data_IF_051154842668
#
_entry.id   IF_051154842668
#
_cell.length_a   1.000
_cell.length_b   1.000
_cell.length_c   1.000
_cell.angle_alpha   90.00
_cell.angle_beta   90.00
_cell.angle_gamma   90.00
#
_symmetry.space_group_name_H-M   'P 1'
#
loop_
_entity.id
_entity.type
_entity.pdbx_description
1 polymer ?
#
# COMPACT_ATOMS: atom_id res chain seq x y z
N UNK A 1 -29.42 -19.02 -83.46
CA UNK A 1 -27.79 -17.93 -83.07
C UNK A 1 -28.11 -17.98 -81.91
N UNK A 2 -27.52 -18.53 -80.73
CA UNK A 2 -27.73 -18.00 -79.30
C UNK A 2 -26.19 -18.16 -78.92
N UNK A 3 -25.10 -17.48 -78.58
CA UNK A 3 -24.16 -17.84 -77.55
C UNK A 3 -24.05 -17.87 -76.63
N UNK A 4 -23.82 -19.09 -76.11
CA UNK A 4 -23.51 -19.21 -74.54
C UNK A 4 -22.21 -18.51 -74.39
N UNK A 5 -22.32 -18.14 -73.04
CA UNK A 5 -21.09 -17.60 -72.18
C UNK A 5 -20.96 -17.98 -70.63
N UNK A 6 -19.73 -18.89 -70.55
CA UNK A 6 -19.60 -19.73 -69.69
C UNK A 6 -18.86 -18.48 -68.64
N UNK A 7 -19.43 -18.21 -67.30
CA UNK A 7 -18.84 -17.77 -66.54
C UNK A 7 -17.60 -18.31 -65.89
N UNK A 8 -15.92 -17.68 -65.75
CA UNK A 8 -15.03 -18.40 -65.12
C UNK A 8 -15.44 -18.21 -63.35
N UNK A 9 -15.56 -19.23 -62.96
CA UNK A 9 -14.77 -19.25 -61.35
C UNK A 9 -14.03 -19.13 -60.78
N UNK A 10 -13.78 -17.80 -60.19
CA UNK A 10 -12.36 -17.40 -59.69
C UNK A 10 -12.37 -17.88 -58.16
N UNK A 11 -12.31 -18.89 -58.14
CA UNK A 11 -11.71 -19.54 -56.92
C UNK A 11 -10.93 -19.73 -55.87
N UNK A 12 -10.82 -18.46 -55.57
CA UNK A 12 -9.68 -17.99 -54.32
C UNK A 12 -9.94 -18.68 -52.73
N UNK A 13 -9.42 -19.86 -52.75
CA UNK A 13 -9.24 -20.36 -51.17
C UNK A 13 -8.66 -19.49 -50.57
N UNK A 14 -9.48 -19.50 -49.17
CA UNK A 14 -9.48 -18.66 -48.11
C UNK A 14 -7.69 -19.46 -47.38
N UNK A 15 -6.70 -18.51 -47.08
CA UNK A 15 -5.63 -18.49 -46.41
C UNK A 15 -5.55 -18.59 -44.99
N UNK A 16 -5.77 -20.25 -44.88
CA UNK A 16 -5.97 -20.35 -43.44
C UNK A 16 -4.55 -19.73 -42.16
N UNK A 17 -4.75 -19.64 -41.48
CA UNK A 17 -4.03 -19.20 -40.47
C UNK A 17 -3.57 -18.17 -39.87
N UNK A 18 -4.23 -16.95 -39.86
CA UNK A 18 -3.69 -15.89 -38.90
C UNK A 18 -3.93 -16.41 -37.34
N UNK A 19 -3.13 -17.02 -36.79
CA UNK A 19 -3.26 -17.34 -35.52
C UNK A 19 -3.62 -15.94 -34.79
N UNK A 20 -4.70 -15.95 -34.42
CA UNK A 20 -4.76 -14.91 -33.14
C UNK A 20 -3.98 -15.43 -32.03
N UNK A 21 -2.99 -14.34 -32.14
CA UNK A 21 -1.87 -14.08 -30.81
C UNK A 21 -2.65 -13.43 -29.43
N UNK A 22 -3.31 -14.27 -28.52
CA UNK A 22 -3.85 -13.92 -27.42
C UNK A 22 -3.47 -12.20 -26.95
N UNK A 23 -4.13 -11.11 -27.13
CA UNK A 23 -4.01 -9.91 -26.66
C UNK A 23 -3.32 -10.15 -25.49
N UNK A 24 -2.05 -9.94 -25.02
CA UNK A 24 -1.86 -10.53 -23.27
C UNK A 24 -2.80 -8.52 -22.69
N UNK A 25 -3.04 -9.08 -21.65
CA UNK A 25 -3.85 -8.47 -20.73
C UNK A 25 -2.94 -7.37 -20.59
N UNK A 26 -2.79 -6.41 -20.92
CA UNK A 26 -1.63 -5.20 -19.92
C UNK A 26 -3.15 -5.16 -18.73
N UNK A 27 -1.80 -5.51 -17.79
CA UNK A 27 -2.44 -5.02 -16.33
C UNK A 27 -1.52 -4.05 -15.98
N UNK A 28 -2.84 -2.92 -15.57
CA UNK A 28 -2.77 -1.60 -15.66
C UNK A 28 -1.32 -1.33 -14.22
N UNK A 29 -0.84 -0.68 -15.01
CA UNK A 29 0.74 -0.22 -13.86
C UNK A 29 0.10 0.11 -12.97
N UNK A 30 0.71 -0.17 -11.72
CA UNK A 30 0.65 0.54 -10.56
C UNK A 30 1.27 1.74 -10.48
N UNK A 31 0.46 2.82 -9.86
CA UNK A 31 1.16 4.21 -9.78
C UNK A 31 1.57 4.68 -9.02
N UNK A 32 2.74 4.81 -9.89
CA UNK A 32 4.42 4.77 -9.22
C UNK A 32 4.50 6.01 -8.06
N UNK A 33 4.59 5.15 -6.76
CA UNK A 33 4.68 5.94 -5.77
C UNK A 33 5.91 6.08 -6.05
N UNK A 34 6.19 7.35 -6.20
CA UNK A 34 7.60 7.67 -6.14
C UNK A 34 8.71 6.13 -6.46
N UNK A 35 9.35 6.81 -7.47
CA UNK A 35 10.31 5.17 -7.81
C UNK A 35 10.78 4.53 -6.85
N UNK A 36 11.82 3.22 -7.20
CA UNK A 36 11.79 1.90 -6.57
C UNK A 36 11.94 2.57 -4.93
N UNK A 37 12.15 3.29 -4.56
CA UNK A 37 12.99 3.92 -3.26
C UNK A 37 11.49 4.51 -2.50
N UNK A 38 10.74 4.69 -3.06
CA UNK A 38 9.32 5.49 -2.73
C UNK A 38 8.39 4.40 -2.02
N UNK A 39 7.75 3.77 -2.46
CA UNK A 39 7.22 2.56 -2.23
C UNK A 39 7.52 1.44 -0.26
N UNK A 40 9.19 1.10 -0.74
CA UNK A 40 9.63 1.07 0.78
C UNK A 40 9.83 1.66 1.45
N UNK A 41 10.15 3.37 1.16
CA UNK A 41 9.90 4.44 2.42
C UNK A 41 7.89 4.31 2.93
N UNK A 42 7.22 4.70 2.12
CA UNK A 42 5.81 4.19 2.88
C UNK A 42 5.54 3.06 3.39
N UNK A 43 6.30 1.96 2.94
CA UNK A 43 6.04 1.09 3.75
C UNK A 43 6.91 0.60 5.40
N UNK A 44 7.54 1.43 5.06
CA UNK A 44 8.61 1.45 7.08
C UNK A 44 7.33 2.30 7.59
N UNK A 45 7.24 3.74 6.84
CA UNK A 45 6.53 4.75 7.56
C UNK A 45 4.51 3.77 8.13
N UNK A 46 4.29 2.98 7.29
CA UNK A 46 2.82 2.32 7.81
C UNK A 46 3.33 1.31 8.88
N UNK A 47 4.35 0.50 8.43
CA UNK A 47 4.48 -0.46 9.53
C UNK A 47 4.98 0.21 10.81
N UNK A 48 5.62 1.30 10.80
CA UNK A 48 6.26 2.09 12.14
C UNK A 48 4.69 2.88 12.79
N UNK A 49 3.79 3.58 12.01
CA UNK A 49 2.86 3.93 12.35
C UNK A 49 1.89 2.35 12.90
N UNK A 50 1.60 1.31 11.91
CA UNK A 50 0.79 0.23 12.58
C UNK A 50 1.52 0.07 14.23
N UNK A 51 2.99 0.04 14.41
CA UNK A 51 3.57 -0.41 15.53
C UNK A 51 3.01 0.71 17.04
N UNK A 52 2.92 1.66 16.04
CA UNK A 52 2.52 3.26 17.36
C UNK A 52 1.25 3.03 17.57
N UNK A 53 0.39 2.97 16.60
CA UNK A 53 -1.15 2.92 16.74
C UNK A 53 -1.37 1.46 17.74
N UNK A 54 -0.57 0.56 18.11
CA UNK A 54 -0.79 -0.86 18.60
C UNK A 54 0.10 -0.02 20.24
N UNK A 55 0.31 0.77 20.61
CA UNK A 55 0.61 0.89 21.75
C UNK A 55 -0.13 0.90 23.37
N UNK A 56 -1.52 0.85 23.01
CA UNK A 56 -2.36 0.46 23.86
C UNK A 56 -2.00 -0.81 24.20
N UNK A 57 -1.49 -1.77 23.93
CA UNK A 57 -1.22 -3.04 24.42
C UNK A 57 -0.36 -2.98 25.77
N UNK A 58 0.26 -2.02 25.43
CA UNK A 58 1.43 -1.71 27.08
C UNK A 58 0.08 -1.50 28.29
N UNK A 59 -1.18 -1.45 28.16
CA UNK A 59 -2.22 -1.43 28.99
C UNK A 59 -2.45 -2.97 30.11
N UNK A 60 -1.29 -3.77 29.18
CA UNK A 60 -1.72 -5.21 30.57
C UNK A 60 -0.77 -5.07 31.05
N UNK A 61 0.44 -4.85 30.69
CA UNK A 61 1.51 -4.65 31.85
C UNK A 61 1.50 -3.06 32.68
N UNK A 62 0.98 -2.48 32.16
CA UNK A 62 0.63 -1.08 33.34
C UNK A 62 -0.55 -1.09 34.42
N UNK A 63 -0.64 -0.98 35.29
CA UNK A 63 -1.73 -0.92 36.18
C UNK A 63 -2.23 0.49 36.10
N UNK A 64 -3.29 0.64 34.48
CA UNK A 64 -3.83 1.39 34.03
C UNK A 64 -5.24 1.91 35.06
N UNK A 65 -5.68 0.81 35.64
CA UNK A 65 -7.03 0.42 36.91
C UNK A 65 -8.31 0.49 35.55
N UNK A 66 -8.15 0.58 34.60
CA UNK A 66 -9.74 0.14 33.11
C UNK A 66 -9.64 -0.75 32.93
N UNK A 67 -11.05 -1.40 32.92
CA UNK A 67 -11.39 -2.47 32.32
C UNK A 67 -11.10 -2.90 30.49
N UNK A 68 -10.39 -3.76 30.65
CA UNK A 68 -10.03 -3.81 29.37
C UNK A 68 -11.26 -4.63 28.25
N UNK A 69 -12.27 -4.63 28.96
CA UNK A 69 -13.37 -5.43 28.30
C UNK A 69 -14.46 -4.39 28.01
N UNK A 70 -14.79 -3.70 29.37
CA UNK A 70 -15.93 -2.72 29.54
C UNK A 70 -15.25 -1.57 29.08
N UNK A 71 -13.95 -0.53 29.53
CA UNK A 71 -13.55 0.95 29.52
C UNK A 71 -13.10 0.90 27.56
N UNK A 72 -13.58 2.29 27.37
CA UNK A 72 -13.04 2.84 25.78
C UNK A 72 -11.31 2.65 25.92
N UNK A 73 -10.66 2.52 25.10
CA UNK A 73 -9.40 2.22 24.43
C UNK A 73 -8.96 4.17 24.69
N UNK A 74 -9.59 5.15 24.48
CA UNK A 74 -9.64 6.20 24.62
C UNK A 74 -9.34 6.91 25.36
N UNK A 75 -9.92 6.21 26.99
CA UNK A 75 -10.01 6.32 27.97
C UNK A 75 -8.24 6.18 28.41
N UNK A 76 -7.34 5.44 28.05
CA UNK A 76 -6.23 5.13 28.58
C UNK A 76 -5.13 6.90 28.52
N UNK A 77 -5.79 7.12 27.78
CA UNK A 77 -5.19 8.66 26.99
C UNK A 77 -6.17 10.15 27.80
N UNK A 78 -6.56 9.75 28.58
CA UNK A 78 -6.93 10.51 29.81
C UNK A 78 -6.34 11.32 30.55
N UNK A 79 -6.88 12.78 30.48
CA UNK A 79 -6.11 13.73 30.88
C UNK A 79 -5.76 13.35 32.77
N UNK A 80 -6.56 13.12 33.46
CA UNK A 80 -6.80 12.24 34.49
C UNK A 80 -6.14 11.06 34.65
N UNK A 81 -5.81 10.27 33.75
CA UNK A 81 -4.84 8.69 33.54
C UNK A 81 -3.44 8.68 33.86
N UNK A 82 -3.02 7.75 34.70
CA UNK A 82 -1.63 7.85 35.03
C UNK A 82 -0.59 8.52 33.96
N UNK A 83 -1.29 7.36 32.49
CA UNK A 83 0.06 6.71 31.68
C UNK A 83 -0.70 8.13 30.52
N UNK A 84 -1.80 8.67 30.72
CA UNK A 84 -2.16 9.40 29.48
C UNK A 84 -1.34 10.59 28.30
N UNK A 85 -0.67 10.99 29.37
CA UNK A 85 0.36 11.60 27.91
C UNK A 85 1.19 10.72 27.60
N UNK A 86 1.75 9.18 28.06
CA UNK A 86 2.27 8.33 26.93
C UNK A 86 1.21 7.93 25.95
N UNK A 87 -0.19 7.37 25.94
CA UNK A 87 -0.95 7.00 25.05
C UNK A 87 -1.25 7.99 24.09
N UNK A 88 -1.16 9.26 24.68
CA UNK A 88 -1.71 10.74 23.36
C UNK A 88 -0.07 10.58 22.86
N UNK A 89 0.99 10.73 23.54
CA UNK A 89 2.29 11.09 22.42
C UNK A 89 2.43 9.83 21.79
N UNK A 90 2.07 8.62 21.54
CA UNK A 90 2.04 7.22 20.88
C UNK A 90 1.14 7.19 19.79
N UNK A 91 -0.39 8.31 19.90
CA UNK A 91 -1.33 8.40 19.06
C UNK A 91 -0.91 9.74 17.75
N UNK A 92 -0.59 10.44 18.79
CA UNK A 92 0.44 11.63 18.06
C UNK A 92 1.49 11.01 16.96
N UNK A 93 1.90 10.32 17.44
CA UNK A 93 3.48 10.01 16.42
C UNK A 93 2.66 8.66 15.40
N UNK A 94 1.72 8.24 16.20
CA UNK A 94 0.98 7.02 14.67
C UNK A 94 -0.29 7.96 13.98
N UNK A 95 -0.94 8.94 13.88
CA UNK A 95 -1.11 9.86 13.47
C UNK A 95 -0.37 10.50 12.34
N UNK A 96 1.07 11.42 12.87
CA UNK A 96 1.32 11.52 11.83
C UNK A 96 2.48 10.80 10.67
N UNK A 97 2.95 9.40 10.96
CA UNK A 97 3.56 8.72 10.51
C UNK A 97 2.47 7.95 9.45
N UNK A 98 1.59 8.01 9.63
CA UNK A 98 0.39 7.39 8.58
C UNK A 98 -0.36 8.58 7.88
N UNK A 99 0.00 9.90 8.15
CA UNK A 99 -0.78 11.01 7.54
C UNK A 99 0.75 11.29 6.43
N UNK A 100 2.02 10.95 6.67
CA UNK A 100 3.15 11.13 5.93
C UNK A 100 2.89 9.90 5.06
N UNK A 101 2.86 8.71 5.34
CA UNK A 101 2.93 7.43 4.52
C UNK A 101 1.80 7.56 3.18
N UNK A 102 0.58 8.54 3.46
CA UNK A 102 -0.74 8.47 2.77
C UNK A 102 -0.50 9.34 1.86
N UNK A 103 0.22 10.40 2.18
CA UNK A 103 0.42 11.81 1.09
C UNK A 103 1.17 11.03 -0.43
N UNK A 104 2.31 10.72 -0.16
CA UNK A 104 2.61 10.43 -1.46
C UNK A 104 1.69 9.64 -2.53
N UNK A 105 1.57 8.65 -2.01
CA UNK A 105 0.47 7.98 -3.37
C UNK A 105 -0.82 8.90 -3.40
N UNK A 106 -1.32 9.46 -3.00
CA UNK A 106 -2.37 10.06 -2.78
C UNK A 106 -2.34 11.03 -3.92
N UNK A 107 -1.00 11.68 -3.71
CA UNK A 107 -0.80 12.62 -4.69
C UNK A 107 -0.40 12.16 -6.53
N UNK A 108 -0.07 10.51 -6.46
CA UNK A 108 0.12 9.94 -7.18
C UNK A 108 -1.05 9.10 -7.91
N UNK A 109 -2.06 8.79 -6.93
CA UNK A 109 -3.33 8.25 -7.56
C UNK A 109 -4.31 8.98 -7.93
N UNK A 110 -4.33 10.36 -8.13
CA UNK A 110 -5.38 11.37 -8.24
C UNK A 110 -6.43 10.75 -9.74
N UNK A 111 -5.79 9.99 -10.46
CA UNK A 111 -6.99 9.68 -11.79
C UNK A 111 -7.38 7.72 -11.46
N UNK A 112 -7.55 7.85 -10.29
CA UNK A 112 -8.09 6.27 -9.47
C UNK A 112 -8.90 6.16 -8.64
N UNK A 113 -9.94 6.29 -8.47
CA UNK A 113 -10.81 7.06 -7.67
C UNK A 113 -10.70 5.78 -6.57
N UNK A 114 -10.86 4.65 -6.45
CA UNK A 114 -10.59 3.65 -5.35
C UNK A 114 -9.48 3.83 -4.53
N UNK A 115 -8.10 3.92 -5.29
CA UNK A 115 -6.79 4.05 -4.78
C UNK A 115 -6.76 5.50 -3.95
N UNK A 116 -7.43 6.25 -5.36
CA UNK A 116 -7.39 7.91 -4.47
C UNK A 116 -8.02 8.30 -2.84
N UNK A 117 -9.32 7.64 -3.50
CA UNK A 117 -10.04 7.87 -2.01
C UNK A 117 -9.94 6.86 -0.97
N UNK A 118 -8.85 6.13 -1.08
CA UNK A 118 -8.67 5.06 0.00
C UNK A 118 -7.27 5.73 0.73
N UNK A 119 -6.59 6.47 0.14
CA UNK A 119 -5.12 7.07 0.29
C UNK A 119 -6.01 8.73 0.89
N UNK A 120 -6.89 9.50 0.65
CA UNK A 120 -7.44 10.37 1.14
C UNK A 120 -8.03 9.98 2.56
N UNK A 121 -8.73 8.52 2.63
CA UNK A 121 -9.28 8.19 3.76
C UNK A 121 -8.46 8.09 4.29
N UNK A 122 -6.98 7.10 4.18
CA UNK A 122 -6.14 7.04 5.02
C UNK A 122 -5.14 8.28 5.59
N UNK A 123 -4.96 9.24 4.72
CA UNK A 123 -4.74 10.64 5.22
C UNK A 123 -5.87 11.27 6.26
N UNK A 124 -6.81 10.86 6.03
CA UNK A 124 -7.84 11.66 7.23
C UNK A 124 -7.88 10.77 8.60
N UNK A 125 -7.62 9.50 8.66
CA UNK A 125 -7.36 8.87 9.61
C UNK A 125 -6.66 9.15 10.62
N UNK A 126 -5.14 9.44 9.91
CA UNK A 126 -4.17 9.68 10.26
C UNK A 126 -4.16 11.07 10.91
N UNK A 127 -4.66 12.04 10.26
CA UNK A 127 -4.80 13.91 10.27
C UNK A 127 -5.80 14.07 11.77
N UNK A 128 -6.82 12.95 11.65
CA UNK A 128 -7.65 12.69 12.89
C UNK A 128 -7.31 12.11 14.04
N UNK A 129 -6.67 11.14 14.09
CA UNK A 129 -5.54 10.42 15.22
C UNK A 129 -5.09 11.86 15.78
N UNK A 130 -4.16 12.27 14.61
CA UNK A 130 -3.06 13.79 14.88
C UNK A 130 -3.76 14.47 16.14
N UNK A 131 -5.03 15.06 15.27
CA UNK A 131 -6.11 15.51 16.10
C UNK A 131 -6.68 15.51 17.48
N UNK A 132 -7.08 13.85 17.60
CA UNK A 132 -7.73 13.34 18.76
C UNK A 132 -6.63 13.19 20.11
N UNK A 133 -5.28 12.86 20.19
CA UNK A 133 -4.41 12.99 20.76
C UNK A 133 -4.31 14.37 21.27
N UNK A 134 -4.52 15.35 20.94
CA UNK A 134 -4.67 17.03 21.23
C UNK A 134 -5.43 17.57 21.90
N UNK A 135 -7.09 16.69 21.84
CA UNK A 135 -8.44 16.67 22.39
C UNK A 135 -8.85 15.50 23.10
N UNK A 136 -8.17 15.62 24.27
CA UNK A 136 -7.89 14.12 25.48
C UNK A 136 -9.27 14.57 25.73
N UNK A 137 -9.74 13.58 26.70
CA UNK A 137 -10.96 13.08 27.39
C UNK A 137 -10.17 14.04 28.76
N UNK A 138 -11.45 14.22 29.47
CA UNK A 138 -11.14 14.94 30.24
C UNK A 138 -10.99 14.02 31.76
N UNK A 139 -11.73 12.87 31.31
CA UNK A 139 -11.59 11.65 32.52
C UNK A 139 -12.52 10.47 31.83
N UNK A 140 -12.69 9.26 32.71
CA UNK A 140 -12.94 7.84 32.14
C UNK A 140 -14.17 7.73 32.34
N UNK A 141 -15.34 7.94 31.50
CA UNK A 141 -16.93 7.92 32.13
C UNK A 141 -16.94 6.63 32.32
N UNK A 142 -16.36 5.60 31.73
CA UNK A 142 -17.00 3.81 31.87
C UNK A 142 -16.33 3.67 33.55
N UNK A 143 -15.57 3.95 34.15
CA UNK A 143 -14.99 3.80 35.11
C UNK A 143 -15.73 4.89 36.34
N UNK A 144 -15.68 6.57 36.02
CA UNK A 144 -16.46 7.34 36.83
C UNK A 144 -17.38 7.91 36.63
N UNK A 145 -18.74 7.23 37.50
CA UNK A 145 -19.99 8.10 37.20
C UNK A 145 -19.95 9.71 37.11
N UNK A 146 -18.75 10.35 38.15
CA UNK A 146 -19.06 11.48 38.52
C UNK A 146 -18.36 12.24 37.05
N UNK A 147 -17.89 11.44 36.65
CA UNK A 147 -17.48 11.79 35.16
C UNK A 147 -18.65 11.92 33.69
N UNK A 148 -19.33 10.58 34.16
CA UNK A 148 -20.63 10.58 33.32
C UNK A 148 -21.25 11.70 33.26
N UNK A 149 -21.50 11.50 34.30
CA UNK A 149 -22.38 12.70 34.79
C UNK A 149 -22.85 14.53 34.61
N UNK A 150 -21.09 14.37 34.54
CA UNK A 150 -20.73 15.81 34.24
C UNK A 150 -20.74 15.90 32.51
N UNK A 151 -20.84 14.63 31.89
CA UNK A 151 -20.83 14.57 30.10
C UNK A 151 -22.08 14.70 29.71
N UNK A 152 -22.69 14.17 30.19
CA UNK A 152 -24.33 14.16 30.19
C UNK A 152 -24.39 15.28 30.43
N UNK A 153 -24.50 16.26 31.26
CA UNK A 153 -24.52 18.06 31.71
C UNK A 153 -24.19 18.50 30.66
N UNK A 154 -23.45 18.37 29.97
CA UNK A 154 -22.46 18.89 29.03
C UNK A 154 -21.34 20.19 29.97
N UNK A 155 -21.05 19.43 30.99
CA UNK A 155 -20.05 20.47 31.72
C UNK A 155 -19.04 20.00 31.81
N UNK A 156 -18.60 19.01 30.47
CA UNK A 156 -16.90 18.90 30.38
C UNK A 156 -16.68 19.63 29.40
N UNK A 157 -14.47 19.92 29.45
CA UNK A 157 -13.99 20.54 28.28
C UNK A 157 -14.02 20.49 27.40
N UNK A 158 -14.20 21.87 26.21
CA UNK A 158 -13.98 21.57 25.22
C UNK A 158 -13.95 20.12 24.24
N UNK A 159 -12.49 20.30 24.89
CA UNK A 159 -11.44 18.78 24.32
C UNK A 159 -12.23 17.65 24.11
N UNK A 160 -12.84 17.55 25.30
CA UNK A 160 -14.04 16.45 25.71
C UNK A 160 -14.54 16.18 24.74
N UNK A 161 -15.59 17.07 24.40
CA UNK A 161 -16.31 17.02 23.62
C UNK A 161 -15.94 16.82 22.24
N UNK A 162 -15.20 17.39 21.94
CA UNK A 162 -14.40 17.54 19.99
C UNK A 162 -13.72 16.45 20.15
N UNK A 163 -13.51 15.60 21.20
CA UNK A 163 -13.03 14.00 20.90
C UNK A 163 -13.27 13.16 20.29
N UNK A 164 -14.91 13.09 20.71
CA UNK A 164 -15.73 12.19 19.54
C UNK A 164 -15.97 12.37 18.33
N UNK A 165 -16.01 13.69 18.05
CA UNK A 165 -15.81 14.32 16.68
C UNK A 165 -14.66 13.65 15.89
N UNK A 166 -13.52 13.60 16.54
CA UNK A 166 -12.12 13.66 16.16
C UNK A 166 -12.24 11.72 15.93
N UNK A 167 -12.49 11.11 17.06
CA UNK A 167 -12.57 9.43 16.82
C UNK A 167 -13.83 9.29 15.85
N UNK A 168 -14.79 9.93 15.78
CA UNK A 168 -15.83 9.65 14.92
C UNK A 168 -14.99 9.64 12.94
N UNK A 169 -14.27 10.57 13.29
CA UNK A 169 -13.59 11.08 11.92
C UNK A 169 -12.61 10.10 11.62
N UNK A 170 -11.79 9.80 12.85
CA UNK A 170 -10.71 8.80 12.80
C UNK A 170 -11.02 7.24 12.18
N UNK A 171 -12.14 6.99 12.58
CA UNK A 171 -12.56 5.63 12.65
C UNK A 171 -13.30 5.58 11.01
N UNK A 172 -13.95 6.27 10.74
CA UNK A 172 -14.67 6.51 9.19
C UNK A 172 -13.53 7.26 8.20
N UNK A 173 -12.36 7.51 8.50
CA UNK A 173 -11.38 7.44 7.65
C UNK A 173 -10.90 6.07 7.70
N UNK A 174 -10.33 5.27 8.74
CA UNK A 174 -9.54 4.16 8.86
C UNK A 174 -10.44 3.08 8.05
N UNK A 175 -12.01 2.73 7.95
CA UNK A 175 -12.81 1.83 8.02
C UNK A 175 -12.63 2.25 6.25
N UNK A 176 -13.16 3.34 5.55
CA UNK A 176 -13.03 3.46 4.30
C UNK A 176 -12.03 3.53 3.72
N UNK A 177 -10.57 3.95 4.30
CA UNK A 177 -9.15 2.97 3.69
C UNK A 177 -9.24 1.67 3.26
N UNK A 178 -9.67 1.06 4.74
CA UNK A 178 -9.18 -0.90 4.64
C UNK A 178 -10.52 -1.20 3.80
N UNK A 179 -11.30 -0.79 3.37
CA UNK A 179 -12.28 -1.15 2.07
C UNK A 179 -11.81 -0.43 0.68
N UNK A 180 -11.66 0.81 0.19
CA UNK A 180 -11.11 1.61 -0.82
C UNK A 180 -9.81 1.05 -1.35
N UNK A 181 -8.66 1.20 -0.54
CA UNK A 181 -7.67 0.15 -0.87
C UNK A 181 -7.35 -1.18 -1.18
N UNK A 182 -8.40 -2.04 -0.30
CA UNK A 182 -8.95 -3.58 -0.63
C UNK A 182 -9.42 -3.79 -2.31
N UNK A 183 -10.84 -2.89 -2.45
CA UNK A 183 -11.46 -3.22 -3.62
C UNK A 183 -9.84 -2.14 -5.06
N UNK A 184 -9.30 -1.14 -4.34
CA UNK A 184 -8.57 -0.88 -5.24
C UNK A 184 -7.21 -2.12 -5.72
N UNK A 185 -6.83 -2.77 -4.40
CA UNK A 185 -6.16 -3.84 -5.10
C UNK A 185 -6.53 -5.38 -5.84
N UNK A 186 -7.81 -5.21 -5.25
CA UNK A 186 -8.58 -6.36 -6.41
C UNK A 186 -8.59 -6.55 -7.60
N UNK A 187 -8.99 -5.01 -7.27
CA UNK A 187 -9.64 -4.45 -8.67
C UNK A 187 -8.81 -4.92 -10.33
N UNK A 188 -7.49 -3.77 -9.52
CA UNK A 188 -6.27 -3.37 -10.33
C UNK A 188 -5.23 -4.93 -10.42
N UNK A 189 -5.39 -5.83 -9.63
CA UNK A 189 -4.33 -7.27 -9.36
C UNK A 189 -3.20 -6.70 -8.86
N UNK A 190 -2.81 -5.14 -8.18
CA UNK A 190 -2.06 -4.57 -7.02
C UNK A 190 -2.05 -5.32 -5.90
N UNK A 191 -0.81 -5.28 -5.33
CA UNK A 191 -0.67 -5.80 -4.21
C UNK A 191 -1.72 -7.27 -3.44
N UNK A 192 -0.31 -8.36 -4.41
CA UNK A 192 -1.27 -9.83 -4.39
C UNK A 192 -1.36 -10.21 -2.66
N UNK A 193 -0.45 -9.98 -1.59
CA UNK A 193 -1.12 -10.27 -0.10
C UNK A 193 -2.45 -9.30 0.15
N UNK A 194 -2.30 -8.12 -0.30
CA UNK A 194 -3.48 -7.39 0.08
C UNK A 194 -5.14 -7.78 -0.53
N UNK A 195 -4.56 -8.12 -1.98
CA UNK A 195 -5.49 -8.34 -2.85
C UNK A 195 -6.50 -10.11 -1.95
N UNK A 196 -5.91 -10.77 -1.87
CA UNK A 196 -6.06 -11.82 -0.78
C UNK A 196 -6.92 -12.00 0.37
N UNK A 197 -5.78 -11.27 1.26
CA UNK A 197 -6.44 -11.21 2.78
C UNK A 197 -7.27 -10.06 2.84
N UNK A 198 -6.72 -9.29 1.95
CA UNK A 198 -7.89 -7.47 2.88
C UNK A 198 -9.22 -8.12 2.46
N UNK A 199 -10.13 -8.66 1.69
CA UNK A 199 -11.17 -9.21 1.83
C UNK A 199 -12.04 -9.48 3.51
N UNK A 200 -11.30 -10.16 4.11
CA UNK A 200 -11.26 -10.95 5.35
C UNK A 200 -11.19 -9.94 6.30
N UNK A 201 -10.42 -9.18 6.52
CA UNK A 201 -9.74 -8.12 7.20
C UNK A 201 -11.27 -7.10 7.12
N UNK A 202 -11.39 -6.82 6.22
CA UNK A 202 -12.78 -5.52 5.70
C UNK A 202 -13.77 -6.26 6.17
N UNK A 203 -14.49 -7.43 6.43
CA UNK A 203 -15.32 -8.10 6.39
C UNK A 203 -14.90 -8.35 8.84
N UNK A 204 -14.16 -8.62 8.96
CA UNK A 204 -13.69 -8.60 10.32
C UNK A 204 -13.61 -7.47 10.89
N UNK A 205 -13.19 -6.11 10.28
CA UNK A 205 -13.05 -4.61 10.67
C UNK A 205 -14.35 -4.41 11.16
N UNK A 206 -15.21 -3.87 10.00
CA UNK A 206 -16.39 -3.66 10.07
C UNK A 206 -17.78 -4.82 11.10
N UNK A 207 -17.23 -5.65 11.17
CA UNK A 207 -17.81 -6.75 12.58
C UNK A 207 -17.15 -5.80 13.61
N UNK A 208 -15.75 -5.83 13.70
CA UNK A 208 -15.37 -5.07 15.15
C UNK A 208 -15.99 -3.95 15.54
N UNK A 209 -16.46 -2.65 14.20
CA UNK A 209 -16.82 -1.59 14.68
C UNK A 209 -18.02 -1.66 14.41
N UNK A 210 -19.04 -2.56 14.19
CA UNK A 210 -20.62 -2.82 14.81
C UNK A 210 -20.58 -3.20 15.69
N UNK A 211 -19.76 -4.12 16.17
CA UNK A 211 -19.90 -4.45 17.81
C UNK A 211 -19.48 -3.16 18.35
N UNK A 212 -18.40 -2.56 18.06
CA UNK A 212 -18.21 -1.36 19.12
C UNK A 212 -19.28 -0.08 19.25
N UNK A 213 -19.63 0.20 18.07
CA UNK A 213 -20.63 0.79 17.78
C UNK A 213 -22.30 0.63 18.66
N UNK A 214 -22.51 -1.11 18.78
CA UNK A 214 -23.76 -1.23 19.28
C UNK A 214 -23.20 -1.05 21.16
N UNK A 215 -22.03 -1.15 21.36
CA UNK A 215 -21.41 -0.98 22.62
C UNK A 215 -21.66 0.44 23.05
N UNK A 216 -21.19 1.29 22.34
CA UNK A 216 -21.30 2.86 22.43
C UNK A 216 -22.61 3.01 22.33
N UNK A 217 -23.18 2.71 21.51
CA UNK A 217 -24.93 2.94 21.91
C UNK A 217 -25.70 2.51 23.20
N UNK A 218 -25.16 0.89 23.55
CA UNK A 218 -25.88 0.86 24.92
C UNK A 218 -25.54 1.56 26.05
N UNK A 219 -23.79 1.77 25.97
CA UNK A 219 -23.01 2.47 27.14
C UNK A 219 -24.16 4.35 27.05
N UNK A 220 -24.45 4.67 26.03
CA UNK A 220 -25.06 5.94 26.27
C UNK A 220 -26.66 5.80 26.47
N UNK A 221 -27.33 4.82 26.18
CA UNK A 221 -28.74 4.13 26.68
C UNK A 221 -28.82 3.54 27.82
N UNK A 222 -27.80 3.86 28.76
CA UNK A 222 -27.97 3.39 30.21
C UNK A 222 -28.06 1.74 30.48
N UNK A 223 -27.87 1.37 29.15
CA UNK A 223 -27.86 -0.38 28.95
C UNK A 223 -26.67 -0.98 29.40
N UNK A 224 -25.85 -0.87 29.97
CA UNK A 224 -24.40 -1.33 30.11
C UNK A 224 -23.88 -1.20 29.21
N UNK A 225 -22.32 -1.98 29.13
CA UNK A 225 -20.89 -1.56 28.48
C UNK A 225 -21.16 -2.26 27.25
N UNK A 226 -21.44 -3.33 26.98
CA UNK A 226 -21.67 -4.98 25.93
C UNK A 226 -20.12 -4.91 25.56
N UNK A 227 -19.32 -4.86 25.70
CA UNK A 227 -17.96 -5.17 25.77
C UNK A 227 -17.04 -4.06 24.45
N UNK A 228 -18.15 -3.10 24.43
CA UNK A 228 -17.24 -2.30 24.24
C UNK A 228 -15.86 -2.13 24.07
N UNK A 229 -15.24 -1.90 25.15
CA UNK A 229 -13.77 -1.65 25.31
C UNK A 229 -12.57 -3.01 24.09
N UNK A 230 -13.86 -4.40 24.66
CA UNK A 230 -13.14 -5.65 23.81
C UNK A 230 -13.71 -5.31 22.06
N UNK A 231 -14.46 -4.71 21.63
CA UNK A 231 -15.02 -4.22 20.46
C UNK A 231 -14.40 -3.73 19.81
N UNK A 232 -13.87 -2.56 20.38
CA UNK A 232 -12.55 -1.27 20.02
C UNK A 232 -11.33 -2.37 19.97
N UNK A 233 -11.03 -2.82 20.69
CA UNK A 233 -9.33 -3.37 20.75
C UNK A 233 -9.30 -4.10 19.27
N UNK A 234 -10.41 -5.33 19.66
CA UNK A 234 -10.70 -6.21 18.38
C UNK A 234 -10.46 -5.55 16.86
N UNK A 235 -10.87 -3.96 16.84
CA UNK A 235 -11.32 -3.28 15.56
C UNK A 235 -9.75 -2.09 15.71
N UNK A 236 -9.29 -2.44 16.57
CA UNK A 236 -7.81 -1.15 16.56
C UNK A 236 -6.91 -2.75 15.95
N UNK A 237 -6.92 -3.90 16.58
CA UNK A 237 -6.13 -4.71 16.28
C UNK A 237 -5.62 -5.28 14.92
N UNK A 238 -7.52 -5.03 14.04
CA UNK A 238 -7.65 -5.84 12.93
C UNK A 238 -7.02 -4.61 12.02
N UNK A 239 -7.46 -3.20 12.37
CA UNK A 239 -6.68 -2.18 11.24
C UNK A 239 -4.96 -2.05 11.40
N UNK A 240 -4.81 -2.43 12.64
CA UNK A 240 -2.88 -2.55 12.69
C UNK A 240 -2.69 -3.60 11.55
N UNK A 241 -3.20 -5.17 12.03
CA UNK A 241 -2.57 -6.04 11.21
C UNK A 241 -3.18 -5.87 9.40
N UNK A 242 -4.20 -5.37 8.94
CA UNK A 242 -4.29 -4.56 7.73
C UNK A 242 -3.12 -3.33 7.34
N UNK A 243 -3.07 -2.46 8.51
CA UNK A 243 -1.92 -1.90 7.96
C UNK A 243 -0.47 -2.46 7.22
N UNK A 244 -0.47 -3.41 8.49
CA UNK A 244 1.16 -4.41 7.96
C UNK A 244 0.76 -5.34 6.53
N UNK A 245 0.02 -5.61 6.30
CA UNK A 245 -0.71 -6.34 4.96
C UNK A 245 -0.29 -5.31 3.98
N UNK A 246 -0.65 -3.85 4.33
CA UNK A 246 -0.44 -3.11 3.26
C UNK A 246 0.76 -2.72 2.62
N UNK A 247 1.51 -2.62 4.07
CA UNK A 247 2.93 -2.17 4.47
C UNK A 247 4.02 -3.32 3.14
N UNK A 248 3.86 -4.47 3.99
CA UNK A 248 4.00 -5.62 3.44
C UNK A 248 4.15 -6.07 1.64
N UNK A 249 2.83 -5.62 1.42
CA UNK A 249 2.52 -5.72 -0.06
C UNK A 249 3.21 -4.49 -1.19
N UNK A 250 2.98 -3.59 -0.09
CA UNK A 250 3.99 -2.37 -1.08
C UNK A 250 6.21 -2.82 -1.27
N UNK A 251 6.30 -2.90 0.27
CA UNK A 251 7.28 -3.88 0.03
C UNK A 251 8.21 -4.67 -0.95
N UNK A 252 7.27 -5.53 -0.96
CA UNK A 252 6.89 -6.16 -2.23
C UNK A 252 6.91 -6.43 -3.84
N UNK A 253 6.00 -5.20 -3.81
CA UNK A 253 6.11 -4.53 -4.88
C UNK A 253 7.00 -3.94 -5.45
N UNK A 254 7.99 -3.05 -4.31
CA UNK A 254 8.79 -2.51 -4.73
C UNK A 254 10.34 -3.05 -4.83
N UNK A 255 10.73 -4.64 -5.09
CA UNK A 255 11.18 -5.32 -5.31
C UNK A 255 11.00 -5.90 -6.70
N UNK A 256 9.82 -5.90 -7.06
CA UNK A 256 10.38 -6.56 -8.39
C UNK A 256 10.00 -5.38 -9.81
N UNK A 257 10.20 -4.04 -9.68
CA UNK A 257 10.42 -3.01 -10.38
C UNK A 257 12.00 -3.02 -10.71
N UNK A 258 12.44 -3.67 -10.01
CA UNK A 258 14.16 -3.16 -10.17
C UNK A 258 14.96 -3.91 -10.97
N UNK A 259 14.18 -4.98 -11.73
CA UNK A 259 14.94 -6.41 -12.40
C UNK A 259 14.41 -6.45 -13.61
N UNK A 260 13.29 -6.17 -13.98
CA UNK A 260 12.67 -6.24 -15.33
C UNK A 260 12.45 -5.44 -16.06
N UNK A 261 12.31 -4.10 -15.92
CA UNK A 261 12.05 -2.86 -16.57
C UNK A 261 13.01 -2.58 -17.40
N UNK A 262 14.10 -2.01 -16.93
CA UNK A 262 15.35 -1.64 -17.52
C UNK A 262 16.02 -2.41 -18.95
N UNK A 263 15.66 -3.92 -18.39
CA UNK A 263 15.89 -5.34 -19.50
C UNK A 263 15.23 -5.43 -20.42
N UNK A 264 13.89 -4.90 -20.55
CA UNK A 264 12.91 -4.91 -20.96
C UNK A 264 12.90 -3.72 -22.28
N UNK A 265 13.42 -2.76 -21.82
CA UNK A 265 13.67 -1.68 -22.30
C UNK A 265 14.46 -1.69 -23.17
N UNK A 266 15.81 -2.30 -22.81
CA UNK A 266 17.19 -2.29 -23.67
C UNK A 266 16.71 -3.20 -24.67
N UNK A 267 15.83 -4.37 -24.50
CA UNK A 267 15.55 -5.41 -25.93
C UNK A 267 14.40 -4.99 -26.71
N UNK A 268 13.48 -3.61 -26.09
CA UNK A 268 12.59 -2.98 -27.29
C UNK A 268 13.37 -2.07 -27.95
N UNK A 269 14.25 -1.63 -27.51
CA UNK A 269 15.21 -0.48 -28.31
C UNK A 269 16.21 -0.54 -29.32
N UNK A 270 16.79 -2.37 -29.70
CA UNK A 270 17.44 -2.93 -30.70
C UNK A 270 16.26 -2.48 -32.56
N UNK A 271 16.71 -1.52 -33.24
CA UNK A 271 15.75 -2.13 -34.12
C UNK A 271 15.84 -2.97 -34.95
N UNK A 272 15.20 -4.03 -35.04
CA UNK A 272 15.14 -5.31 -36.37
C UNK A 272 16.47 -4.92 -37.55
N UNK A 273 17.29 -4.70 -37.68
CA UNK A 273 18.11 -4.99 -38.81
C UNK A 273 16.80 -5.36 -40.11
N UNK A 274 16.11 -4.04 -40.79
CA UNK A 274 16.08 -5.02 -41.90
C UNK A 274 16.91 -5.52 -42.91
N UNK A 275 16.30 -7.07 -42.80
CA UNK A 275 17.16 -8.09 -43.73
C UNK A 275 16.97 -6.99 -45.06
N UNK A 276 17.92 -6.86 -45.89
CA UNK A 276 17.59 -6.52 -47.19
C UNK A 276 17.35 -7.67 -47.84
N UNK A 277 16.55 -7.34 -48.80
CA UNK A 277 16.08 -9.06 -50.04
C UNK A 277 17.19 -9.42 -51.03
N UNK A 278 17.37 -10.21 -50.75
CA UNK A 278 18.52 -10.92 -51.30
C UNK A 278 17.99 -10.59 -53.06
N UNK A 279 19.04 -10.02 -53.64
CA UNK A 279 18.91 -9.67 -55.13
C UNK A 279 19.09 -11.68 -55.58
N UNK A 280 18.56 -11.60 -56.85
CA UNK A 280 18.69 -12.60 -58.07
C UNK A 280 20.12 -12.51 -58.80
N UNK A 281 20.59 -13.93 -58.33
CA UNK A 281 21.75 -14.31 -59.17
C UNK A 281 22.45 -14.23 -60.17
N UNK A 282 23.64 -13.75 -60.10
CA UNK A 282 24.86 -13.58 -61.32
C UNK A 282 26.30 -14.68 -61.15
N UNK A 283 26.08 -15.54 -61.90
CA UNK A 283 26.93 -16.59 -62.25
C UNK A 283 28.22 -15.93 -62.92
N UNK A 284 29.39 -16.55 -62.68
CA UNK A 284 30.71 -16.42 -63.26
C UNK A 284 31.99 -16.16 -62.68
N UNK A 285 32.97 -17.55 -62.67
CA UNK A 285 33.97 -17.29 -63.37
C UNK A 285 35.35 -16.95 -62.22
N UNK A 286 36.27 -18.30 -61.77
CA UNK A 286 37.35 -17.76 -62.54
C UNK A 286 38.69 -17.61 -61.31
N UNK A 287 39.49 -18.79 -60.62
CA UNK A 287 40.55 -19.02 -60.92
C UNK A 287 41.45 -18.15 -59.71
N UNK A 288 42.19 -18.90 -59.08
CA UNK A 288 43.23 -19.24 -58.67
C UNK A 288 44.49 -18.06 -57.81
N UNK A 289 45.56 -18.30 -57.06
CA UNK A 289 46.72 -17.73 -56.51
C UNK A 289 46.10 -17.61 -54.91
N UNK A 290 47.37 -18.54 -54.59
CA UNK A 290 47.85 -18.44 -53.08
C UNK A 290 49.04 -17.92 -53.40
N UNK A 291 50.33 -17.54 -52.50
CA UNK A 291 50.55 -17.93 -51.18
C UNK A 291 51.55 -17.26 -50.50
N UNK A 292 51.91 -17.41 -49.49
CA UNK A 292 52.52 -17.04 -48.84
C UNK A 292 52.79 -15.63 -47.84
N UNK A 293 53.51 -15.69 -46.24
CA UNK A 293 54.57 -15.45 -45.72
C UNK A 293 54.60 -14.32 -44.64
N UNK A 294 54.50 -14.44 -43.57
CA UNK A 294 55.57 -14.86 -43.20
C UNK A 294 55.27 -13.91 -41.57
N UNK A 295 56.14 -14.67 -40.60
CA UNK A 295 56.74 -13.79 -39.44
C UNK A 295 56.53 -13.21 -38.58
N UNK A 296 56.44 -13.03 -37.32
CA UNK A 296 57.73 -13.04 -36.37
C UNK A 296 56.95 -11.60 -35.49
N UNK A 297 56.95 -11.30 -34.31
CA UNK A 297 57.97 -11.15 -32.65
C UNK A 297 56.85 -11.27 -31.86
N UNK A 298 57.23 -11.32 -30.69
CA UNK A 298 57.10 -10.86 -29.25
C UNK A 298 58.72 -10.09 -29.23
N UNK A 299 58.84 -10.49 -27.56
CA UNK A 299 57.81 -9.88 -26.55
C UNK A 299 58.27 -8.78 -25.74
N UNK A 300 57.75 -9.19 -24.53
CA UNK A 300 58.70 -8.05 -23.18
C UNK A 300 58.15 -6.68 -22.39
N UNK A 301 58.02 -6.68 -21.38
CA UNK A 301 58.56 -6.50 -20.14
C UNK A 301 57.25 -5.95 -19.61
N UNK A 302 57.36 -6.53 -18.23
CA UNK A 302 56.96 -5.36 -16.88
C UNK A 302 58.13 -5.06 -16.15
N UNK A 303 58.11 -4.44 -15.07
CA UNK A 303 57.05 -4.65 -13.74
C UNK A 303 57.23 -3.06 -12.69
N UNK A 304 56.69 -3.57 -11.70
CA UNK A 304 57.17 -3.03 -10.46
C UNK A 304 56.53 -1.47 -10.17
N UNK A 305 56.08 -1.32 -8.97
CA UNK A 305 56.22 -0.91 -7.76
C UNK A 305 55.40 0.75 -7.44
N UNK A 306 54.96 0.74 -6.49
CA UNK A 306 55.55 0.49 -4.87
C UNK A 306 54.56 1.76 -4.36
N UNK A 307 54.45 0.79 -2.87
CA UNK A 307 54.28 2.20 -1.87
C UNK A 307 53.47 2.86 -1.59
N UNK A 308 52.23 2.66 -0.59
CA UNK A 308 52.55 2.89 1.04
C UNK A 308 52.01 4.46 1.53
N UNK A 309 51.56 4.55 2.32
CA UNK A 309 51.24 6.45 2.94
C UNK A 309 49.57 6.10 3.43
N UNK A 310 49.60 5.60 5.24
CA UNK A 310 49.94 6.03 6.36
C UNK A 310 49.21 7.52 6.39
N UNK A 311 48.13 7.43 7.47
CA UNK A 311 48.32 8.90 8.52
C UNK A 311 47.30 9.48 8.36
N UNK A 312 46.23 9.33 9.09
CA UNK A 312 45.77 9.84 10.21
C UNK A 312 43.93 9.60 11.36
#
# INVERSE_FOLDING_TARGET
MAASRCPAADERAPVAGERDVPEERQVPEEPAAAGPGGGRFVAVLLALGALTYSMWLLEGPLATGLDPVQSYVSELAATDQPFGALFRATDLLAGLLLLAAALPPLLAARRRFWAAGGWAALALFGAATAADSRLPLSCAPTVDALCAAREDAGLVPFGHTAHAVSSGLATTGAVTAVVALTVAARRHGWWPPLARTGPVLVVLELAATAWTLVGVAAFEAERGHWGLGAGQRAQLLLLAVWLLVLAWSLWRGSGRGGGGGAARWLRAGRPRRAEAPAGPGGSSGGRSGGPSGGRSGGPSGGPSGGRAGRGR
#
